data_IF_600622395371
#
_entry.id   IF_600622395371
#
_cell.length_a   1.000
_cell.length_b   1.000
_cell.length_c   1.000
_cell.angle_alpha   90.00
_cell.angle_beta   90.00
_cell.angle_gamma   90.00
#
_symmetry.space_group_name_H-M   'P 1'
#
loop_
_entity.id
_entity.type
_entity.pdbx_description
1 polymer ?
#
# COMPACT_ATOMS: atom_id res chain seq x y z
N UNK A 1 8.09 1.60 22.68
CA UNK A 1 6.62 1.33 22.11
C UNK A 1 5.89 2.21 22.67
N UNK A 2 4.90 2.51 22.07
CA UNK A 2 3.64 3.29 22.71
C UNK A 2 2.47 2.64 21.85
N UNK A 3 1.52 2.23 22.70
CA UNK A 3 0.32 1.51 22.01
C UNK A 3 -0.66 2.41 22.30
N UNK A 4 -1.79 3.39 21.06
CA UNK A 4 -2.66 3.69 21.24
C UNK A 4 -3.86 2.60 20.23
N UNK A 5 -5.07 3.67 20.61
CA UNK A 5 -6.62 2.90 20.41
C UNK A 5 -7.78 4.10 20.14
N UNK A 6 -6.98 4.74 19.21
CA UNK A 6 -7.68 6.34 18.85
C UNK A 6 -9.30 5.65 18.40
N UNK A 7 -9.98 6.71 18.94
CA UNK A 7 -11.32 6.33 18.15
C UNK A 7 -11.55 7.48 17.39
N UNK A 8 -11.99 7.11 16.29
CA UNK A 8 -12.57 8.36 15.46
C UNK A 8 -13.76 8.60 15.12
N UNK A 9 -13.86 9.57 14.13
CA UNK A 9 -15.39 9.68 13.80
C UNK A 9 -16.14 8.72 12.62
N UNK A 10 -15.25 7.78 12.29
CA UNK A 10 -15.18 6.89 10.94
C UNK A 10 -15.69 6.00 11.65
N UNK A 11 -14.96 5.69 13.42
CA UNK A 11 -15.44 4.38 13.59
C UNK A 11 -14.13 3.99 14.36
N UNK A 12 -13.68 2.31 14.89
CA UNK A 12 -12.41 1.97 15.12
C UNK A 12 -11.42 1.41 13.75
N UNK A 13 -10.21 1.95 13.87
CA UNK A 13 -9.67 1.32 12.93
C UNK A 13 -9.15 -0.06 12.60
N UNK A 14 -8.31 -1.01 12.34
CA UNK A 14 -8.34 -2.13 12.02
C UNK A 14 -7.49 -2.47 13.21
N UNK A 15 -6.85 -1.66 13.80
CA UNK A 15 -6.58 -2.38 15.63
C UNK A 15 -5.58 -1.37 16.22
N UNK A 16 -5.15 -1.58 17.14
CA UNK A 16 -3.94 -0.05 17.44
C UNK A 16 -2.73 0.00 16.81
N UNK A 17 -2.53 1.47 17.01
CA UNK A 17 -1.70 1.83 16.39
C UNK A 17 0.00 1.98 17.26
N UNK A 18 0.77 1.38 16.47
CA UNK A 18 1.96 1.44 18.16
C UNK A 18 2.97 2.14 16.86
N UNK A 19 3.34 3.04 18.44
CA UNK A 19 4.11 4.16 18.19
C UNK A 19 5.78 3.59 18.65
N UNK A 20 6.64 4.18 18.00
CA UNK A 20 8.14 4.23 18.16
C UNK A 20 8.84 5.09 17.42
N UNK A 21 10.20 4.75 18.43
CA UNK A 21 11.25 5.65 17.60
C UNK A 21 12.55 4.53 16.88
N UNK A 22 12.78 4.59 15.38
CA UNK A 22 13.19 4.11 14.99
C UNK A 22 14.51 5.19 14.44
N UNK A 23 15.86 4.51 14.68
CA UNK A 23 17.07 5.98 14.60
C UNK A 23 16.38 7.41 14.91
N UNK A 24 16.05 7.67 15.81
CA UNK A 24 15.33 8.71 16.65
C UNK A 24 14.20 9.39 16.12
N UNK A 25 13.57 9.08 14.99
CA UNK A 25 12.76 9.05 14.24
C UNK A 25 11.09 8.88 14.70
N UNK A 26 10.26 8.96 15.17
CA UNK A 26 8.99 8.88 15.66
C UNK A 26 8.33 8.43 14.30
N UNK A 27 8.01 7.10 14.51
CA UNK A 27 7.27 6.22 13.33
C UNK A 27 5.97 5.52 14.85
N UNK A 28 4.87 5.95 13.63
CA UNK A 28 3.29 4.83 14.07
C UNK A 28 2.96 3.88 12.74
N UNK A 29 3.09 2.27 13.61
CA UNK A 29 2.58 1.33 12.77
C UNK A 29 1.46 0.92 12.58
N UNK A 30 0.22 0.57 11.83
CA UNK A 30 -0.73 -0.04 12.07
C UNK A 30 -0.75 -0.56 11.02
N UNK A 31 -1.95 -2.31 11.43
CA UNK A 31 -1.60 -3.06 10.89
C UNK A 31 -3.30 -3.63 10.38
N UNK A 32 -3.14 -3.00 8.94
CA UNK A 32 -3.71 -2.54 8.14
C UNK A 32 -5.50 -3.75 7.93
N UNK A 33 -5.17 -5.23 8.23
CA UNK A 33 -5.67 -6.29 8.18
C UNK A 33 -6.07 -6.52 9.49
N UNK A 34 -6.03 -5.80 10.08
CA UNK A 34 -5.65 -6.28 11.94
C UNK A 34 -4.81 -7.38 12.32
N UNK A 35 -4.80 -7.60 13.76
CA UNK A 35 -3.75 -8.29 14.21
C UNK A 35 -4.21 -9.52 13.81
N UNK A 36 -3.39 -10.90 13.62
CA UNK A 36 -3.55 -12.01 13.21
C UNK A 36 -3.78 -11.88 11.33
N UNK A 37 -4.42 -10.87 10.51
CA UNK A 37 -4.57 -10.75 9.29
C UNK A 37 -6.31 -11.32 9.39
N UNK A 38 -6.60 -10.51 10.32
CA UNK A 38 -8.30 -11.17 10.41
C UNK A 38 -9.58 -10.64 9.71
N UNK A 39 -8.95 -9.36 8.95
CA UNK A 39 -9.87 -8.80 8.39
C UNK A 39 -9.35 -8.55 6.68
N UNK A 40 -10.48 -9.22 5.77
CA UNK A 40 -10.49 -9.23 4.76
C UNK A 40 -10.19 -7.80 3.93
N UNK A 41 -9.76 -7.53 2.24
CA UNK A 41 -9.62 -6.07 2.08
C UNK A 41 -10.82 -5.56 2.00
N UNK A 42 -12.10 -5.67 2.12
CA UNK A 42 -13.12 -5.06 1.83
C UNK A 42 -13.99 -4.30 3.22
N UNK A 43 -13.27 -5.21 4.38
CA UNK A 43 -14.03 -4.66 5.69
C UNK A 43 -13.70 -4.27 6.21
N UNK A 44 -11.93 -3.56 5.76
CA UNK A 44 -10.87 -2.87 6.24
C UNK A 44 -11.81 -0.76 6.49
N UNK A 45 -11.74 -0.45 7.43
CA UNK A 45 -12.18 0.61 7.32
C UNK A 45 -11.17 1.40 7.50
N UNK A 46 -10.53 1.71 6.23
CA UNK A 46 -9.41 2.66 5.70
C UNK A 46 -9.96 4.41 5.84
N UNK A 47 -10.87 4.89 6.04
CA UNK A 47 -11.07 5.62 7.19
C UNK A 47 -10.43 5.76 8.20
N UNK A 48 -11.20 5.29 9.16
CA UNK A 48 -10.50 4.95 10.47
C UNK A 48 -8.98 4.81 10.75
N UNK A 49 -8.43 3.93 9.83
CA UNK A 49 -7.44 3.42 9.91
C UNK A 49 -5.84 4.95 9.38
N UNK A 50 -6.51 5.94 8.27
CA UNK A 50 -6.14 7.07 7.60
C UNK A 50 -5.94 8.05 9.48
N UNK A 51 -7.74 8.37 9.20
CA UNK A 51 -7.86 9.46 10.19
C UNK A 51 -6.96 8.91 11.91
N UNK A 52 -6.91 7.58 12.06
CA UNK A 52 -6.10 7.14 13.39
C UNK A 52 -5.09 7.38 13.47
N UNK A 53 -4.06 7.49 12.60
CA UNK A 53 -2.73 8.01 12.17
C UNK A 53 -2.48 9.35 11.69
N UNK A 54 -3.56 10.05 10.93
CA UNK A 54 -3.49 11.53 11.00
C UNK A 54 -3.73 12.53 12.35
N UNK A 55 -4.61 11.77 13.51
CA UNK A 55 -4.82 12.28 14.73
C UNK A 55 -3.49 11.84 15.89
N UNK A 56 -2.76 11.15 15.53
CA UNK A 56 -1.45 10.95 16.09
C UNK A 56 -0.50 11.61 15.74
N UNK A 57 -0.79 12.64 14.11
CA UNK A 57 0.25 13.50 13.76
C UNK A 57 1.32 12.65 12.54
N UNK A 58 1.10 11.84 11.98
CA UNK A 58 1.01 11.85 10.80
C UNK A 58 0.74 12.46 9.79
N UNK A 59 1.72 13.01 9.07
CA UNK A 59 1.25 13.54 8.06
C UNK A 59 1.97 12.58 6.53
N UNK A 60 2.22 11.43 6.53
CA UNK A 60 3.28 11.10 5.72
C UNK A 60 2.47 9.60 6.05
N UNK A 61 2.93 9.06 4.79
CA UNK A 61 1.84 7.61 4.91
C UNK A 61 2.82 6.75 3.83
N UNK A 62 3.49 5.96 4.58
CA UNK A 62 4.25 4.48 3.40
C UNK A 62 3.34 3.19 3.57
N UNK A 63 2.66 3.43 2.71
CA UNK A 63 1.79 1.86 2.56
C UNK A 63 2.58 0.63 1.57
N UNK A 64 2.66 -0.43 2.75
CA UNK A 64 3.26 -1.75 2.25
C UNK A 64 2.39 -2.40 1.84
N UNK A 65 2.17 -2.80 0.81
CA UNK A 65 1.59 -3.98 -0.04
C UNK A 65 1.82 -5.20 -0.44
N UNK A 66 1.52 -6.20 -0.29
CA UNK A 66 1.54 -7.36 -0.80
C UNK A 66 0.69 -7.65 -2.03
N UNK A 67 1.54 -7.72 -3.19
CA UNK A 67 0.72 -7.77 -4.78
C UNK A 67 1.00 -8.81 -5.50
N UNK A 68 0.68 -9.07 -6.28
CA UNK A 68 1.07 -10.32 -7.53
C UNK A 68 1.66 -9.34 -8.46
N UNK A 69 2.65 -9.96 -9.23
CA UNK A 69 2.92 -9.25 -10.29
C UNK A 69 2.51 -9.76 -11.80
N UNK A 70 2.56 -8.60 -12.73
CA UNK A 70 1.46 -8.70 -14.05
C UNK A 70 2.69 -9.04 -15.06
N UNK A 71 3.40 -7.72 -15.13
CA UNK A 71 4.54 -7.38 -16.28
C UNK A 71 6.51 -7.87 -15.99
N UNK A 72 6.79 -8.26 -16.74
CA UNK A 72 8.31 -8.93 -16.25
C UNK A 72 8.99 -7.93 -15.21
N UNK A 73 8.86 -7.11 -15.24
CA UNK A 73 9.56 -6.32 -14.18
C UNK A 73 9.17 -6.41 -12.90
N UNK A 74 8.11 -6.76 -13.03
CA UNK A 74 7.20 -7.58 -11.38
C UNK A 74 7.17 -8.74 -11.01
N UNK A 75 8.56 -9.04 -10.79
CA UNK A 75 8.63 -10.73 -10.86
C UNK A 75 8.45 -11.08 -9.17
N UNK A 76 8.23 -12.05 -8.57
CA UNK A 76 8.09 -12.54 -6.98
C UNK A 76 9.35 -12.11 -6.55
N UNK A 77 9.18 -11.51 -5.39
CA UNK A 77 10.71 -10.75 -4.54
C UNK A 77 10.85 -9.56 -5.05
N UNK A 78 10.72 -8.84 -5.52
CA UNK A 78 10.80 -7.15 -6.48
C UNK A 78 10.12 -6.69 -5.55
N UNK A 79 11.11 -5.55 -5.14
CA UNK A 79 9.99 -4.47 -4.58
C UNK A 79 9.66 -3.20 -5.45
N UNK A 80 8.53 -2.65 -5.57
CA UNK A 80 8.01 -1.72 -6.39
C UNK A 80 7.47 -0.21 -6.04
N UNK A 81 7.72 0.63 -6.42
CA UNK A 81 7.42 1.86 -6.61
C UNK A 81 6.46 2.50 -7.38
N UNK A 82 5.07 2.05 -7.22
CA UNK A 82 4.23 2.50 -8.48
C UNK A 82 3.92 3.88 -8.64
N UNK A 83 3.32 4.66 -9.62
CA UNK A 83 3.12 5.74 -9.56
C UNK A 83 1.98 6.35 -10.43
N UNK A 84 0.91 4.74 -10.75
CA UNK A 84 -0.08 5.05 -11.34
C UNK A 84 -0.95 3.95 -10.60
N UNK A 85 -2.54 4.10 -10.64
CA UNK A 85 -3.17 2.97 -10.18
C UNK A 85 -4.47 3.27 -10.88
N UNK A 86 -4.93 2.02 -11.18
CA UNK A 86 -6.60 1.36 -11.91
C UNK A 86 -6.98 1.54 -10.98
N UNK A 87 -8.25 1.77 -10.14
CA UNK A 87 -9.64 1.07 -9.22
C UNK A 87 -10.43 -0.03 -9.79
N UNK A 88 -10.43 -1.29 -9.49
CA UNK A 88 -11.24 -2.09 -9.69
C UNK A 88 -12.23 -2.62 -8.92
N UNK A 89 -12.22 -1.95 -7.65
CA UNK A 89 -13.04 -2.34 -6.29
C UNK A 89 -14.40 -1.44 -6.34
N UNK A 90 -15.12 -2.29 -5.42
CA UNK A 90 -17.01 -1.90 -5.61
C UNK A 90 -17.62 -1.89 -4.22
N UNK A 91 -18.12 -0.93 -3.97
CA UNK A 91 -19.10 -1.30 -2.43
C UNK A 91 -18.22 -1.28 -1.24
N UNK A 92 -16.94 0.23 -1.39
CA UNK A 92 -16.34 0.33 -0.56
C UNK A 92 -16.43 1.65 -0.20
N UNK A 93 -16.78 2.06 0.57
CA UNK A 93 -16.14 3.48 0.64
C UNK A 93 -15.64 3.99 0.87
N UNK A 94 -15.10 5.45 0.10
CA UNK A 94 -14.12 6.03 -0.93
C UNK A 94 -14.25 7.25 -0.42
N UNK A 95 -14.81 7.76 -0.04
CA UNK A 95 -14.71 9.16 0.32
C UNK A 95 -14.74 9.87 1.78
N UNK A 96 -14.61 10.85 2.45
CA UNK A 96 -14.66 11.35 3.75
C UNK A 96 -15.99 12.36 4.00
N UNK A 97 -16.22 12.44 2.74
CA UNK A 97 -17.18 13.31 2.49
C UNK A 97 -18.84 12.82 2.50
N UNK A 98 -18.84 11.83 3.05
CA UNK A 98 -20.44 10.77 2.91
C UNK A 98 -21.28 11.28 4.24
N UNK A 99 -21.10 12.11 4.76
CA UNK A 99 -22.25 12.42 5.72
C UNK A 99 -23.14 13.76 5.10
N UNK A 100 -24.35 13.73 5.63
CA UNK A 100 -25.31 14.60 4.90
C UNK A 100 -24.86 16.32 5.07
N UNK A 101 -24.42 17.08 4.75
CA UNK A 101 -24.36 18.14 5.09
C UNK A 101 -22.66 18.94 5.00
N UNK A 102 -21.84 17.26 4.45
CA UNK A 102 -20.33 17.59 4.42
C UNK A 102 -20.42 18.38 2.87
N UNK A 103 -19.10 18.94 2.89
CA UNK A 103 -18.97 19.65 1.84
C UNK A 103 -18.38 18.80 0.48
N UNK A 104 -19.06 18.62 -0.28
CA UNK A 104 -18.15 17.89 -1.31
C UNK A 104 -17.12 18.55 -2.18
N UNK A 105 -15.55 17.87 -2.02
CA UNK A 105 -14.43 18.08 -2.56
C UNK A 105 -13.99 17.16 -3.34
N UNK A 106 -13.83 17.51 -4.45
CA UNK A 106 -13.00 17.16 -5.77
C UNK A 106 -11.61 17.25 -5.35
N UNK A 107 -10.68 16.16 -5.21
CA UNK A 107 -9.14 16.17 -5.17
C UNK A 107 -9.03 15.88 -6.57
N UNK A 108 -7.56 16.68 -6.96
CA UNK A 108 -6.76 16.21 -8.17
C UNK A 108 -6.51 14.87 -7.84
N UNK A 109 -6.45 13.82 -9.31
CA UNK A 109 -6.08 12.56 -8.39
C UNK A 109 -4.95 11.94 -9.49
N UNK A 110 -4.81 12.87 -10.94
CA UNK A 110 -4.20 12.44 -12.08
C UNK A 110 -2.74 11.83 -11.31
N UNK A 111 -1.82 12.35 -10.31
CA UNK A 111 -1.16 11.49 -9.74
C UNK A 111 -1.18 10.90 -8.51
N UNK A 112 -2.05 10.01 -8.18
CA UNK A 112 -2.72 8.91 -6.96
C UNK A 112 -1.16 8.73 -5.52
N UNK A 113 0.21 8.87 -6.29
CA UNK A 113 0.84 8.83 -5.14
C UNK A 113 1.93 10.05 -5.37
N UNK A 114 1.82 10.72 -3.86
CA UNK A 114 2.60 11.98 -3.68
C UNK A 114 4.16 11.94 -4.09
N UNK A 115 4.36 12.52 -5.23
CA UNK A 115 5.90 12.46 -5.87
C UNK A 115 6.81 12.97 -4.95
N UNK A 116 6.60 13.83 -4.03
CA UNK A 116 8.04 14.07 -3.30
C UNK A 116 8.18 12.82 -2.34
N UNK A 117 7.07 12.33 -1.67
CA UNK A 117 7.66 10.90 -0.89
C UNK A 117 7.91 9.66 -1.59
N UNK A 118 7.14 9.30 -3.21
CA UNK A 118 7.90 8.82 -3.91
C UNK A 118 9.18 8.75 -4.02
N UNK A 119 9.84 10.31 -4.53
CA UNK A 119 11.21 10.43 -4.86
C UNK A 119 12.29 10.18 -3.54
N UNK A 120 11.62 9.96 -2.06
CA UNK A 120 12.42 9.88 -0.78
C UNK A 120 12.41 8.18 -1.03
N UNK A 121 11.41 7.93 -1.25
CA UNK A 121 11.61 6.51 -1.24
C UNK A 121 12.69 5.86 -2.29
N UNK A 122 12.28 6.29 -3.47
CA UNK A 122 13.35 5.86 -4.53
C UNK A 122 14.80 6.00 -3.69
N UNK A 123 14.57 6.92 -3.87
CA UNK A 123 16.37 8.01 -3.20
C UNK A 123 16.89 6.93 -1.67
N UNK A 124 15.71 7.24 -1.03
CA UNK A 124 16.38 6.27 -0.05
C UNK A 124 16.49 4.50 0.03
N UNK A 125 15.87 4.32 -1.44
CA UNK A 125 16.45 2.37 -1.62
C UNK A 125 17.78 2.42 -2.29
N UNK A 126 17.93 3.49 -3.08
CA UNK A 126 19.18 3.72 -3.28
C UNK A 126 20.23 3.81 -2.45
N UNK A 127 20.17 4.42 -1.98
CA UNK A 127 21.10 4.67 -0.74
C UNK A 127 21.34 3.26 0.44
N UNK A 128 20.11 2.83 0.40
CA UNK A 128 20.45 1.41 1.51
C UNK A 128 20.53 0.23 0.71
N UNK A 129 21.13 0.65 -0.65
CA UNK A 129 21.54 -0.46 -1.30
C UNK A 129 19.97 -1.22 -1.75
N UNK A 130 19.41 -0.93 -1.93
CA UNK A 130 18.17 -1.80 -1.96
C UNK A 130 17.61 -1.86 -3.45
N UNK A 131 17.16 -2.90 -4.08
CA UNK A 131 16.73 -2.60 -5.57
C UNK A 131 15.16 -2.48 -5.35
N UNK A 132 14.74 -1.39 -6.25
CA UNK A 132 13.46 -1.00 -6.54
C UNK A 132 13.09 -0.50 -7.91
N UNK A 133 11.82 -1.82 -8.08
CA UNK A 133 11.10 -0.90 -9.65
C UNK A 133 10.62 0.59 -9.40
N UNK A 134 10.97 1.58 -10.30
CA UNK A 134 10.68 3.17 -9.87
C UNK A 134 9.63 2.70 -11.05
N UNK A 135 8.26 3.38 -11.09
CA UNK A 135 6.64 3.63 -11.78
C UNK A 135 6.25 1.78 -11.43
N UNK A 136 5.04 1.82 -12.26
CA UNK A 136 4.25 1.13 -12.78
C UNK A 136 2.71 1.37 -12.23
N UNK A 137 2.22 0.49 -12.88
CA UNK A 137 0.20 0.74 -12.67
C UNK A 137 0.16 -0.19 -11.27
N UNK A 138 -0.25 0.41 -10.38
CA UNK A 138 -1.35 -1.11 -9.31
C UNK A 138 -2.52 -1.21 -10.00
N UNK A 139 -2.71 -2.24 -10.27
CA UNK A 139 -4.74 -2.80 -10.25
C UNK A 139 -5.01 -3.03 -8.95
N UNK A 140 -5.96 -2.51 -8.18
CA UNK A 140 -6.45 -2.46 -6.95
C UNK A 140 -7.92 -3.00 -7.32
N UNK A 141 -7.97 -4.56 -7.09
CA UNK A 141 -8.74 -5.61 -6.73
C UNK A 141 -9.88 -5.57 -5.80
N UNK A 142 -10.69 -6.27 -5.87
CA UNK A 142 -11.93 -6.38 -4.63
C UNK A 142 -11.55 -7.35 -3.18
N UNK A 143 -10.78 -8.16 -3.77
CA UNK A 143 -10.80 -9.44 -3.16
C UNK A 143 -11.77 -9.84 -2.50
N UNK A 144 -11.71 -10.95 -1.01
CA UNK A 144 -10.43 -11.88 -0.75
C UNK A 144 -9.99 -12.55 -2.07
N UNK A 145 -10.70 -13.20 -3.11
CA UNK A 145 -10.13 -14.20 -4.09
C UNK A 145 -9.00 -13.66 -4.83
N UNK A 146 -8.35 -14.55 -5.28
CA UNK A 146 -7.15 -13.82 -6.15
C UNK A 146 -8.13 -14.14 -7.84
N UNK A 147 -7.78 -13.15 -8.69
CA UNK A 147 -7.89 -12.84 -9.78
C UNK A 147 -7.94 -14.33 -10.89
N UNK A 148 -8.94 -14.20 -11.48
CA UNK A 148 -8.42 -15.06 -13.00
C UNK A 148 -7.90 -14.89 -13.66
N UNK A 149 -7.40 -15.72 -14.40
CA UNK A 149 -6.36 -15.57 -15.50
C UNK A 149 -6.92 -14.45 -16.84
N UNK A 150 -8.24 -14.61 -16.50
CA UNK A 150 -9.04 -13.64 -17.54
C UNK A 150 -9.08 -12.38 -17.11
N UNK A 151 -8.92 -12.18 -15.82
CA UNK A 151 -9.46 -10.70 -14.84
C UNK A 151 -7.79 -10.35 -15.16
N UNK A 152 -6.73 -11.31 -14.79
CA UNK A 152 -5.29 -10.74 -14.91
C UNK A 152 -5.03 -10.14 -16.31
N UNK A 153 -5.24 -11.16 -18.09
CA UNK A 153 -5.10 -10.47 -18.98
C UNK A 153 -5.82 -9.17 -19.47
N UNK A 154 -6.89 -9.13 -18.86
CA UNK A 154 -7.69 -7.95 -19.26
C UNK A 154 -6.43 -6.59 -18.16
N UNK A 155 -6.12 -6.67 -16.88
CA UNK A 155 -5.52 -5.55 -16.61
C UNK A 155 -4.21 -5.30 -16.92
N UNK A 156 -3.40 -6.29 -17.57
CA UNK A 156 -2.28 -6.06 -18.01
C UNK A 156 -2.77 -5.35 -19.86
N UNK A 157 -3.32 -5.71 -20.54
CA UNK A 157 -4.24 -4.49 -21.70
C UNK A 157 -4.27 -3.34 -21.03
N UNK A 158 -5.12 -3.19 -20.24
CA UNK A 158 -5.91 -1.87 -19.40
C UNK A 158 -4.15 -0.95 -19.07
N UNK A 159 -2.84 -1.68 -18.85
CA UNK A 159 -1.76 -1.44 -18.43
C UNK A 159 -1.15 -1.53 -16.86
N UNK A 160 -2.00 -2.58 -15.98
CA UNK A 160 -1.58 -2.44 -15.11
C UNK A 160 -0.67 -3.68 -15.14
N UNK A 161 0.82 -3.01 -13.97
CA UNK A 161 2.55 -3.89 -13.90
C UNK A 161 2.03 -5.03 -13.05
N UNK A 162 1.24 -4.68 -11.96
CA UNK A 162 0.73 -5.30 -10.27
C UNK A 162 -0.48 -5.10 -10.08
N UNK A 163 -0.88 -6.29 -9.31
CA UNK A 163 -2.08 -6.51 -8.28
C UNK A 163 -1.90 -6.51 -7.50
N UNK A 164 -3.10 -6.05 -6.89
CA UNK A 164 -3.48 -5.97 -5.47
C UNK A 164 -4.76 -5.86 -4.67
N UNK A 165 -5.27 -5.67 -3.44
CA UNK A 165 -6.06 -5.35 -2.99
C UNK A 165 -6.77 -4.66 -1.99
N UNK A 166 -5.50 -3.62 -1.55
CA UNK A 166 -5.82 -2.14 -0.15
C UNK A 166 -5.47 -1.20 -0.88
N UNK A 167 -4.59 -0.90 -2.31
CA UNK A 167 -4.50 -0.02 -2.52
C UNK A 167 -5.37 1.27 -3.07
N UNK A 168 -6.69 0.96 -3.08
CA UNK A 168 -8.21 1.61 -2.92
C UNK A 168 -8.97 0.93 -1.99
N UNK A 169 -9.73 2.14 -1.51
CA UNK A 169 -9.89 3.97 -1.56
C UNK A 169 -8.33 4.10 -0.52
N UNK A 170 -7.82 3.42 -0.38
CA UNK A 170 -6.76 3.91 0.62
C UNK A 170 -5.62 5.77 -0.05
N UNK A 171 -5.13 5.38 -1.35
CA UNK A 171 -4.79 6.21 -1.84
C UNK A 171 -5.72 7.74 -2.24
N UNK A 172 -7.14 7.25 -2.11
CA UNK A 172 -7.88 8.44 -2.53
C UNK A 172 -8.39 9.15 -1.30
N UNK A 173 -8.64 8.13 -0.44
CA UNK A 173 -8.64 8.82 1.17
C UNK A 173 -7.27 9.73 1.71
N UNK A 174 -6.23 9.25 1.67
CA UNK A 174 -5.18 10.02 1.93
C UNK A 174 -5.19 11.32 1.02
N UNK A 175 -5.75 11.17 0.00
CA UNK A 175 -5.23 12.35 -0.44
C UNK A 175 -6.65 13.29 -0.59
N UNK A 176 -7.55 13.12 0.08
CA UNK A 176 -8.61 13.80 1.04
C UNK A 176 -8.17 14.39 1.92
N UNK A 177 -7.83 13.33 3.26
CA UNK A 177 -7.33 13.98 4.08
C UNK A 177 -5.59 15.25 4.05
N UNK A 178 -5.05 15.34 3.37
CA UNK A 178 -3.98 16.21 2.55
C UNK A 178 -2.94 15.32 3.56
N UNK A 179 -3.04 14.05 2.96
CA UNK A 179 -1.94 13.07 3.91
C UNK A 179 -0.88 12.76 2.07
N UNK A 180 0.15 13.02 2.59
CA UNK A 180 1.32 12.61 1.64
C UNK A 180 1.40 10.91 1.75
N UNK A 181 0.95 10.14 0.35
CA UNK A 181 0.92 8.48 0.34
C UNK A 181 1.95 8.70 -0.44
N UNK A 182 2.46 7.15 -0.42
CA UNK A 182 3.34 6.53 -1.48
C UNK A 182 3.16 4.75 -0.79
N UNK A 183 2.83 4.22 -2.14
CA UNK A 183 3.11 2.93 -2.08
C UNK A 183 4.38 1.89 -2.04
N UNK A 184 4.84 1.45 -1.61
CA UNK A 184 5.90 0.13 -1.48
C UNK A 184 5.30 -1.22 -1.63
N UNK A 185 5.55 -1.84 -2.93
CA UNK A 185 4.73 -2.96 -3.61
C UNK A 185 5.91 -4.00 -3.24
N UNK A 186 5.35 -4.88 -2.37
CA UNK A 186 6.17 -6.47 -2.12
C UNK A 186 5.62 -7.42 -3.29
N UNK A 187 6.18 -7.69 -4.22
CA UNK A 187 5.96 -9.06 -5.15
C UNK A 187 5.96 -10.30 -4.67
N UNK A 188 4.48 -11.21 -4.10
CA UNK A 188 4.92 -12.12 -3.43
C UNK A 188 4.69 -13.22 -3.87
N UNK A 189 3.92 -13.04 -5.62
CA UNK A 189 3.85 -14.11 -6.19
C UNK A 189 3.64 -13.45 -7.74
N UNK A 190 4.15 -14.41 -8.91
CA UNK A 190 3.20 -13.99 -10.67
C UNK A 190 1.85 -14.07 -10.04
N UNK A 191 1.01 -12.72 -10.49
CA UNK A 191 -0.56 -12.91 -10.48
C UNK A 191 -0.91 -14.02 -11.68
N UNK A 192 -2.49 -14.97 -11.74
CA UNK A 192 -2.70 -15.72 -12.32
C UNK A 192 -2.45 -15.77 -14.10
N UNK A 193 -1.51 -16.67 -14.31
CA UNK A 193 -1.21 -16.77 -15.87
C UNK A 193 -0.53 -15.84 -15.97
N UNK A 194 0.39 -15.19 -15.45
CA UNK A 194 1.25 -13.95 -15.66
C UNK A 194 2.99 -14.29 -15.59
N UNK A 195 3.00 -15.32 -14.47
CA UNK A 195 4.17 -16.35 -14.68
C UNK A 195 5.04 -16.44 -15.96
N UNK A 196 6.22 -17.35 -16.09
CA UNK A 196 6.84 -18.47 -16.78
C UNK A 196 5.92 -19.54 -16.87
N UNK A 197 5.35 -20.11 -15.91
CA UNK A 197 4.59 -20.95 -15.96
C UNK A 197 2.96 -20.42 -16.06
N UNK A 198 2.18 -20.83 -16.52
CA UNK A 198 0.80 -20.17 -16.75
C UNK A 198 0.03 -21.15 -16.22
N UNK A 199 -0.05 -22.19 -15.25
CA UNK A 199 -0.38 -23.15 -14.93
C UNK A 199 -0.25 -23.30 -13.60
N UNK A 200 1.00 -22.05 -13.05
CA UNK A 200 1.47 -22.03 -11.95
C UNK A 200 0.72 -22.04 -11.22
N UNK A 201 1.08 -23.36 -9.43
CA UNK A 201 -0.66 -22.93 -8.62
C UNK A 201 0.10 -21.68 -7.57
N UNK A 202 -0.29 -20.94 -7.14
CA UNK A 202 -0.23 -19.54 -6.16
C UNK A 202 -0.62 -20.50 -4.89
N UNK A 203 0.37 -20.40 -3.88
CA UNK A 203 0.42 -21.78 -2.56
C UNK A 203 0.79 -20.72 -1.55
N UNK A 204 0.43 -20.25 -0.92
CA UNK A 204 0.62 -19.45 1.02
C UNK A 204 2.14 -19.43 0.90
N UNK A 205 2.62 -20.94 1.04
CA UNK A 205 3.79 -20.98 1.72
C UNK A 205 4.61 -20.37 0.61
N UNK A 206 4.69 -20.45 -0.54
CA UNK A 206 5.79 -19.34 -1.68
C UNK A 206 5.84 -17.99 -1.31
N UNK A 207 3.90 -17.76 -1.95
CA UNK A 207 3.59 -16.28 -0.66
C UNK A 207 4.77 -15.43 0.30
N UNK A 208 4.86 -16.50 1.15
CA UNK A 208 5.00 -16.26 2.71
C UNK A 208 6.92 -16.04 3.03
N UNK A 209 7.50 -16.92 1.81
CA UNK A 209 9.28 -17.58 1.74
C UNK A 209 8.91 -15.91 0.63
N UNK A 210 8.59 -15.54 -0.41
CA UNK A 210 8.31 -14.59 -1.48
C UNK A 210 8.69 -13.18 -0.66
N UNK A 211 7.71 -12.71 0.30
CA UNK A 211 7.73 -11.84 0.98
C UNK A 211 8.86 -11.63 2.40
N UNK A 212 8.76 -12.59 2.79
CA UNK A 212 9.96 -13.00 3.48
C UNK A 212 11.31 -12.20 2.87
N UNK A 213 11.67 -12.85 1.39
CA UNK A 213 13.37 -12.64 1.16
C UNK A 213 12.92 -11.18 0.74
N UNK A 214 11.59 -10.59 0.24
CA UNK A 214 11.68 -9.09 -0.73
C UNK A 214 11.91 -8.11 0.57
N UNK A 215 11.10 -8.42 1.51
CA UNK A 215 10.81 -7.91 3.02
C UNK A 215 12.70 -7.83 3.78
N UNK A 216 13.57 -8.14 3.25
CA UNK A 216 14.91 -8.33 3.90
C UNK A 216 15.59 -7.23 3.88
N UNK A 217 15.32 -5.83 3.05
CA UNK A 217 15.85 -4.80 2.86
C UNK A 217 15.13 -4.03 3.14
N UNK A 218 13.67 -3.93 3.99
CA UNK A 218 13.00 -2.67 4.00
C UNK A 218 13.49 -2.61 5.31
N UNK A 219 13.94 -2.57 6.75
CA UNK A 219 14.49 -1.73 7.75
C UNK A 219 15.29 -1.11 7.82
N UNK A 220 16.29 -0.96 6.55
CA UNK A 220 17.70 -0.38 5.73
C UNK A 220 16.95 0.48 5.46
N UNK A 221 15.86 0.32 3.91
CA UNK A 221 15.23 1.33 3.30
C UNK A 221 14.53 2.36 4.26
N UNK A 222 13.55 1.63 5.43
CA UNK A 222 13.00 2.87 6.00
C UNK A 222 13.96 3.54 7.05
N UNK A 223 14.88 2.80 7.23
CA UNK A 223 15.81 3.86 7.72
C UNK A 223 16.78 5.09 7.21
N UNK A 224 16.93 4.81 5.91
CA UNK A 224 18.00 5.48 4.81
C UNK A 224 16.51 6.62 4.32
N UNK A 225 15.37 6.28 4.36
CA UNK A 225 14.07 6.91 4.21
C UNK A 225 13.88 8.02 5.30
N UNK A 226 13.74 7.27 6.47
CA UNK A 226 13.73 8.53 7.97
C UNK A 226 14.33 9.21 7.87
N UNK A 227 16.25 9.27 7.59
CA UNK A 227 16.99 9.75 8.03
C UNK A 227 17.00 10.96 7.01
N UNK A 228 16.87 11.10 5.65
CA UNK A 228 16.55 11.93 4.97
C UNK A 228 15.18 13.40 5.06
N UNK A 229 14.40 13.23 6.14
CA UNK A 229 13.39 13.83 6.17
C UNK A 229 13.87 15.35 7.39
N UNK A 230 15.27 14.86 8.07
CA UNK A 230 15.72 15.55 8.85
C UNK A 230 16.55 16.63 8.45
N UNK A 231 17.18 16.22 6.92
CA UNK A 231 17.39 17.41 6.20
C UNK A 231 16.82 18.59 5.16
N UNK A 232 15.92 18.23 5.61
CA UNK A 232 15.27 19.76 5.20
C UNK A 232 15.03 20.47 6.60
#
# INVERSE_FOLDING_TARGET
>A
VETHQPVTRYGAPSGPVRIGLLDGHRVAFLARHGEGHSLPPHQINYRANLAALHALGAGRVLALNTVGGITADFGPRVLGCPDQLIDYTWGRISTICEEPGTEVVHVDFGEPYTRSLRNDVIAAAAAAGVALVDGGCYGATQGPRLETRAEIARMRRDGCDLVGMTGMPEAGLAREMGLDYACLAIVANWAAGAGPDPDEVITLQDVLDNVAAASSGLPRLIASLLARQTAE
#
